data_IF_330985230174
#
_entry.id   IF_330985230174
#
_cell.length_a   1.000
_cell.length_b   1.000
_cell.length_c   1.000
_cell.angle_alpha   90.00
_cell.angle_beta   90.00
_cell.angle_gamma   90.00
#
_symmetry.space_group_name_H-M   'P 1'
#
loop_
_entity.id
_entity.type
_entity.pdbx_description
1 polymer ?
#
# COMPACT_ATOMS: atom_id res chain seq x y z
N UNK A 1 -4.22 10.61 28.17
CA UNK A 1 -5.14 10.81 26.65
C UNK A 1 -3.81 10.58 25.43
N UNK A 2 -4.25 9.75 24.65
CA UNK A 2 -3.15 9.76 23.29
C UNK A 2 -2.87 11.02 22.81
N UNK A 3 -1.75 11.20 22.75
CA UNK A 3 -1.47 12.39 21.93
C UNK A 3 -1.20 11.87 20.27
N UNK A 4 -1.61 10.45 20.07
CA UNK A 4 -1.61 10.41 18.59
C UNK A 4 -3.40 10.49 17.50
N UNK A 5 -2.95 10.95 16.16
CA UNK A 5 -4.10 11.31 15.57
C UNK A 5 -4.88 9.80 15.98
N UNK A 6 -6.59 10.53 16.00
CA UNK A 6 -6.94 9.36 16.15
C UNK A 6 -7.55 8.36 14.95
N UNK A 7 -8.02 7.36 14.88
CA UNK A 7 -8.57 6.05 13.90
C UNK A 7 -8.96 7.18 13.17
N UNK A 8 -9.19 6.26 11.40
CA UNK A 8 -10.19 7.08 10.81
C UNK A 8 -11.28 6.37 10.79
N UNK A 9 -12.84 7.54 10.51
CA UNK A 9 -13.89 7.42 11.20
C UNK A 9 -14.23 7.86 12.50
N UNK A 10 -13.07 8.12 13.24
CA UNK A 10 -13.64 8.91 14.80
C UNK A 10 -13.75 7.84 15.82
N UNK A 11 -13.91 6.68 15.59
CA UNK A 11 -14.93 5.60 16.55
C UNK A 11 -13.51 4.78 17.30
N UNK A 12 -12.41 4.78 17.11
CA UNK A 12 -11.43 4.05 17.55
C UNK A 12 -11.21 3.33 16.66
N UNK A 13 -10.18 2.21 16.46
CA UNK A 13 -9.78 0.99 15.55
C UNK A 13 -11.30 0.10 15.11
N UNK A 14 -11.81 -0.37 14.13
CA UNK A 14 -12.49 -1.40 13.81
C UNK A 14 -11.97 -2.41 14.21
N UNK A 15 -11.89 -3.23 14.91
CA UNK A 15 -10.94 -4.68 15.06
C UNK A 15 -12.21 -6.18 14.68
N UNK A 16 -12.21 -6.66 13.51
CA UNK A 16 -12.94 -7.93 13.30
C UNK A 16 -11.89 -9.12 13.76
N UNK A 17 -10.72 -8.93 13.91
CA UNK A 17 -9.83 -10.42 13.92
C UNK A 17 -10.51 -10.79 15.71
N UNK A 18 -11.13 -11.71 15.34
CA UNK A 18 -11.23 -12.09 16.67
C UNK A 18 -10.14 -13.37 17.88
N UNK A 19 -10.23 -13.61 19.09
CA UNK A 19 -9.31 -14.16 19.74
C UNK A 19 -9.93 -14.69 20.65
N UNK A 20 -9.25 -15.42 21.46
CA UNK A 20 -9.69 -16.46 22.46
C UNK A 20 -10.80 -17.82 22.03
N UNK A 21 -11.82 -17.33 22.94
CA UNK A 21 -12.67 -18.86 23.10
C UNK A 21 -13.66 -18.37 21.93
N UNK A 22 -14.04 -16.77 21.79
CA UNK A 22 -15.07 -16.63 20.24
C UNK A 22 -14.34 -17.11 19.10
N UNK A 23 -12.94 -16.97 18.71
CA UNK A 23 -12.32 -17.06 17.57
C UNK A 23 -12.60 -18.83 17.52
N UNK A 24 -12.58 -19.99 18.68
CA UNK A 24 -12.62 -21.57 18.45
C UNK A 24 -13.77 -21.82 18.36
N UNK A 25 -14.61 -20.79 18.66
CA UNK A 25 -16.30 -21.30 18.51
C UNK A 25 -16.85 -20.89 16.82
N UNK A 26 -15.90 -19.94 16.11
CA UNK A 26 -16.43 -19.34 15.31
C UNK A 26 -15.75 -20.22 14.59
N UNK A 27 -14.47 -20.33 14.17
CA UNK A 27 -13.71 -21.80 13.58
C UNK A 27 -14.73 -22.70 13.44
N UNK A 28 -15.42 -23.34 14.39
CA UNK A 28 -16.02 -24.84 14.25
C UNK A 28 -17.10 -24.22 13.42
N UNK A 29 -17.57 -23.30 14.05
CA UNK A 29 -19.01 -23.06 12.72
C UNK A 29 -18.60 -23.07 11.44
N UNK A 30 -17.62 -21.51 10.96
CA UNK A 30 -16.79 -21.84 9.42
C UNK A 30 -16.91 -23.31 9.20
N UNK A 31 -16.31 -24.34 9.53
CA UNK A 31 -16.27 -25.70 9.08
C UNK A 31 -17.69 -25.51 8.00
N UNK A 32 -18.61 -25.78 8.63
CA UNK A 32 -20.14 -26.30 7.94
C UNK A 32 -20.31 -25.17 6.90
N UNK A 33 -20.32 -23.98 6.77
CA UNK A 33 -20.16 -23.05 6.19
C UNK A 33 -19.70 -22.97 4.63
N UNK A 34 -20.13 -22.75 3.98
CA UNK A 34 -20.35 -22.65 2.05
C UNK A 34 -19.16 -21.56 1.99
N UNK A 35 -18.30 -22.41 1.56
CA UNK A 35 -16.85 -21.68 1.39
C UNK A 35 -16.80 -20.93 0.16
N UNK A 36 -16.37 -19.77 0.28
CA UNK A 36 -16.14 -18.72 -1.05
C UNK A 36 -14.49 -18.44 -0.77
N UNK A 37 -13.79 -18.53 -2.19
CA UNK A 37 -12.50 -18.91 -2.42
C UNK A 37 -12.06 -17.21 -2.61
N UNK A 38 -11.25 -16.90 -1.75
CA UNK A 38 -10.69 -15.53 -1.84
C UNK A 38 -9.12 -15.21 -2.78
N UNK A 39 -8.84 -14.37 -3.04
CA UNK A 39 -7.96 -14.09 -4.01
C UNK A 39 -6.40 -13.75 -3.10
N UNK A 40 -5.38 -13.81 -3.46
CA UNK A 40 -3.99 -13.07 -2.49
C UNK A 40 -4.69 -11.58 -1.99
N UNK A 41 -5.32 -10.67 -2.83
CA UNK A 41 -5.59 -9.34 -2.79
C UNK A 41 -6.17 -9.17 -1.71
N UNK A 42 -7.35 -10.13 -2.08
CA UNK A 42 -8.86 -10.16 -0.76
C UNK A 42 -8.31 -10.63 0.19
N UNK A 43 -7.04 -11.70 0.58
CA UNK A 43 -7.02 -11.62 1.79
C UNK A 43 -5.97 -10.92 2.57
N UNK A 44 -5.08 -9.94 1.39
CA UNK A 44 -4.32 -8.78 2.01
C UNK A 44 -5.97 -7.80 2.96
N UNK A 45 -6.64 -7.15 2.10
CA UNK A 45 -7.57 -6.68 2.05
C UNK A 45 -8.77 -7.34 3.45
N UNK A 46 -8.62 -7.97 3.57
CA UNK A 46 -9.11 -8.83 5.00
C UNK A 46 -8.57 -9.03 6.42
N UNK A 47 -7.15 -9.16 6.47
CA UNK A 47 -6.35 -8.96 7.36
C UNK A 47 -6.06 -7.25 7.56
N UNK A 48 -6.25 -6.99 6.53
CA UNK A 48 -6.05 -4.96 6.72
C UNK A 48 -7.58 -4.44 7.48
N UNK A 49 -8.47 -5.38 7.32
CA UNK A 49 -10.02 -4.78 7.62
C UNK A 49 -10.04 -5.83 9.29
N UNK A 50 -9.97 -7.12 9.09
CA UNK A 50 -9.35 -7.17 10.83
C UNK A 50 -8.44 -6.94 11.92
N UNK A 51 -7.17 -6.64 11.42
CA UNK A 51 -6.57 -5.78 12.35
C UNK A 51 -7.00 -4.50 12.44
N UNK A 52 -8.12 -3.76 12.07
CA UNK A 52 -8.09 -2.66 12.39
C UNK A 52 -7.34 -1.71 11.00
N UNK A 53 -6.23 -1.92 10.38
CA UNK A 53 -5.79 -1.29 9.62
C UNK A 53 -6.79 -0.54 8.45
N UNK A 54 -7.80 -1.27 8.14
CA UNK A 54 -8.90 -0.59 7.16
C UNK A 54 -10.18 0.31 8.12
N UNK A 55 -9.92 0.50 9.39
CA UNK A 55 -10.99 1.07 9.86
C UNK A 55 -11.35 2.93 9.55
N UNK A 56 -13.02 2.52 9.18
CA UNK A 56 -13.51 2.47 9.65
C UNK A 56 -14.51 1.05 9.07
N UNK A 57 -13.81 0.58 8.12
CA UNK A 57 -14.39 -0.63 7.38
C UNK A 57 -14.37 -1.73 8.29
N UNK A 58 -15.57 -2.80 8.40
CA UNK A 58 -15.94 -3.64 9.53
C UNK A 58 -16.23 -5.08 8.04
N UNK A 59 -15.78 -5.11 6.89
CA UNK A 59 -16.35 -6.09 6.39
C UNK A 59 -16.44 -5.18 4.60
N UNK A 60 -16.60 -6.35 3.53
CA UNK A 60 -16.22 -5.73 1.88
C UNK A 60 -17.22 -4.42 1.83
N UNK A 61 -17.36 -3.73 0.64
CA UNK A 61 -17.83 -2.50 0.46
C UNK A 61 -19.35 -3.37 0.23
N UNK A 62 -20.86 -2.34 0.24
CA UNK A 62 -21.99 -2.42 -0.82
C UNK A 62 -21.61 -1.76 -1.81
N UNK A 63 -22.74 -2.43 -2.70
CA UNK A 63 -22.70 -1.33 -4.10
C UNK A 63 -23.21 0.51 -4.14
N UNK A 64 -23.56 1.05 -3.04
CA UNK A 64 -23.50 2.11 -2.64
C UNK A 64 -22.41 2.79 -2.17
N UNK A 65 -21.06 1.83 -1.49
CA UNK A 65 -19.82 1.98 -1.03
C UNK A 65 -19.41 2.27 -2.21
N UNK A 66 -19.11 0.94 -2.92
CA UNK A 66 -18.16 1.00 -4.11
C UNK A 66 -18.55 2.30 -4.83
N UNK A 67 -19.89 2.61 -5.52
CA UNK A 67 -20.17 3.64 -6.35
C UNK A 67 -19.52 5.04 -6.01
N UNK A 68 -20.19 5.35 -4.56
CA UNK A 68 -19.69 6.41 -3.97
C UNK A 68 -18.54 6.73 -3.81
N UNK A 69 -17.43 5.80 -3.52
CA UNK A 69 -15.99 5.41 -3.62
C UNK A 69 -15.27 6.13 -4.85
N UNK A 70 -16.09 5.29 -5.95
CA UNK A 70 -15.33 5.60 -7.08
C UNK A 70 -15.36 7.24 -7.48
N UNK A 71 -16.76 7.38 -7.40
CA UNK A 71 -17.26 8.74 -7.53
C UNK A 71 -16.04 9.90 -7.14
N UNK A 72 -17.03 9.90 -5.78
CA UNK A 72 -16.94 10.83 -4.93
C UNK A 72 -15.58 10.70 -3.38
N UNK A 73 -14.89 9.78 -3.97
CA UNK A 73 -13.80 9.72 -2.34
C UNK A 73 -14.62 9.41 -1.10
N UNK A 74 -16.31 8.93 -1.00
CA UNK A 74 -16.35 8.69 0.43
C UNK A 74 -17.23 7.69 0.53
N UNK A 75 -17.29 6.54 1.54
CA UNK A 75 -18.05 5.72 1.78
C UNK A 75 -19.78 6.12 1.84
N UNK A 76 -20.55 5.62 1.52
CA UNK A 76 -21.94 6.31 1.47
C UNK A 76 -22.30 6.74 2.87
N UNK A 77 -21.76 6.99 3.76
CA UNK A 77 -21.87 7.39 4.94
C UNK A 77 -21.21 8.70 5.08
N UNK A 78 -20.35 9.30 4.12
CA UNK A 78 -19.70 10.35 4.08
C UNK A 78 -18.49 10.22 4.42
N UNK A 79 -17.80 9.23 4.88
CA UNK A 79 -16.31 8.98 5.51
C UNK A 79 -15.51 8.92 4.22
N UNK A 80 -14.88 9.52 4.41
CA UNK A 80 -13.87 9.71 3.50
C UNK A 80 -12.92 8.06 2.68
N UNK A 81 -12.77 7.81 1.99
CA UNK A 81 -12.23 6.68 1.73
C UNK A 81 -12.00 6.33 -0.12
N UNK A 82 -10.56 6.43 -0.31
CA UNK A 82 -9.87 6.39 -1.73
C UNK A 82 -10.09 5.60 -2.59
N UNK A 83 -10.33 4.03 -2.42
CA UNK A 83 -9.85 2.81 -3.44
C UNK A 83 -11.15 2.09 -2.86
N UNK A 84 -12.14 1.17 -3.84
CA UNK A 84 -12.79 0.43 -3.98
C UNK A 84 -12.43 -0.81 -2.94
N UNK A 85 -13.14 -1.46 -2.16
CA UNK A 85 -12.64 -2.80 -1.02
C UNK A 85 -13.51 -3.65 -1.51
N UNK A 86 -13.46 -4.75 -2.25
CA UNK A 86 -14.57 -5.30 -2.51
C UNK A 86 -14.52 -6.90 -2.86
N UNK A 87 -14.88 -8.19 -2.36
CA UNK A 87 -14.70 -9.14 -2.41
C UNK A 87 -16.01 -10.05 -3.54
N UNK A 88 -14.54 -10.20 -4.27
CA UNK A 88 -15.29 -11.12 -5.80
C UNK A 88 -15.57 -12.60 -5.64
N UNK A 89 -17.04 -13.04 -6.38
CA UNK A 89 -17.33 -14.32 -6.25
C UNK A 89 -18.09 -14.54 -7.50
N UNK A 90 -17.65 -16.19 -8.06
CA UNK A 90 -18.58 -16.73 -9.04
C UNK A 90 -19.67 -16.33 -9.22
N UNK A 91 -20.27 -16.34 -10.22
CA UNK A 91 -22.09 -16.79 -10.13
C UNK A 91 -22.24 -17.75 -9.82
N UNK A 92 -21.59 -18.95 -10.11
CA UNK A 92 -22.25 -20.29 -9.52
C UNK A 92 -22.22 -19.95 -7.53
N UNK A 93 -21.00 -19.21 -7.07
CA UNK A 93 -21.16 -19.16 -5.69
C UNK A 93 -22.44 -18.09 -5.19
N UNK A 94 -22.39 -17.12 -5.96
CA UNK A 94 -23.47 -15.97 -6.28
C UNK A 94 -24.90 -16.44 -5.76
N UNK A 95 -25.21 -17.27 -7.63
CA UNK A 95 -26.30 -18.38 -7.29
C UNK A 95 -26.68 -19.29 -6.13
N UNK A 96 -25.71 -19.83 -5.28
CA UNK A 96 -25.80 -20.54 -4.37
C UNK A 96 -26.51 -19.81 -2.94
N UNK A 97 -25.83 -18.44 -2.54
CA UNK A 97 -25.70 -17.65 -1.72
C UNK A 97 -27.36 -16.93 -1.37
N UNK A 98 -28.01 -16.47 -0.68
CA UNK A 98 -29.28 -15.61 -0.69
C UNK A 98 -28.49 -14.57 0.68
N UNK A 99 -28.83 -13.06 0.05
CA UNK A 99 -29.08 -12.20 1.17
C UNK A 99 -29.09 -12.62 2.55
N UNK A 100 -28.49 -12.50 4.16
CA UNK A 100 -29.05 -12.72 4.98
C UNK A 100 -27.82 -14.13 5.23
N UNK A 101 -27.28 -15.18 4.09
CA UNK A 101 -26.33 -16.19 4.95
C UNK A 101 -25.77 -15.75 5.28
N UNK A 102 -24.47 -16.39 6.13
CA UNK A 102 -23.06 -16.70 6.46
C UNK A 102 -22.30 -17.91 5.42
N UNK A 103 -21.18 -17.22 5.21
CA UNK A 103 -20.48 -18.04 4.14
C UNK A 103 -18.76 -17.82 5.03
N UNK A 104 -18.16 -18.59 4.71
CA UNK A 104 -16.48 -19.02 5.24
C UNK A 104 -15.20 -18.25 3.75
N UNK A 105 -15.00 -17.51 3.87
CA UNK A 105 -13.76 -16.57 3.27
C UNK A 105 -12.78 -18.03 3.30
N UNK A 106 -12.44 -18.41 2.24
CA UNK A 106 -11.43 -19.55 2.33
C UNK A 106 -10.50 -19.06 1.57
N UNK A 107 -9.06 -19.39 1.85
CA UNK A 107 -7.68 -18.94 1.16
C UNK A 107 -7.08 -20.15 0.76
N UNK A 108 -7.37 -20.21 -0.80
CA UNK A 108 -6.98 -21.43 -1.37
C UNK A 108 -5.33 -21.79 -1.61
N UNK A 109 -4.55 -20.94 -1.11
CA UNK A 109 -2.94 -20.92 -1.16
C UNK A 109 -2.62 -21.22 0.25
N UNK A 110 -3.19 -20.86 1.45
CA UNK A 110 -3.28 -20.81 2.67
C UNK A 110 -3.71 -22.59 3.14
N UNK A 111 -4.23 -22.84 2.51
CA UNK A 111 -5.44 -24.27 2.79
C UNK A 111 -6.01 -23.81 3.89
N UNK A 112 -6.75 -22.45 4.53
CA UNK A 112 -6.88 -22.83 5.34
C UNK A 112 -8.70 -21.45 5.24
N UNK A 113 -9.66 -21.29 6.24
CA UNK A 113 -10.64 -20.38 6.36
C UNK A 113 -9.90 -19.27 7.19
N UNK A 114 -9.88 -18.05 6.61
CA UNK A 114 -9.65 -16.82 6.61
C UNK A 114 -10.43 -15.97 7.72
N UNK A 115 -11.98 -15.97 7.30
CA UNK A 115 -13.25 -15.44 8.05
C UNK A 115 -14.47 -16.30 7.48
N UNK A 116 -15.43 -15.38 8.96
CA UNK A 116 -16.89 -15.93 8.17
C UNK A 116 -17.34 -14.42 8.02
N UNK A 117 -18.25 -14.54 7.00
CA UNK A 117 -19.05 -13.55 6.49
C UNK A 117 -20.91 -13.18 6.75
N UNK A 118 -21.28 -12.48 6.83
CA UNK A 118 -22.77 -11.85 7.07
C UNK A 118 -22.88 -11.82 5.78
N UNK A 119 -23.34 -12.16 4.55
CA UNK A 119 -23.86 -11.47 3.11
C UNK A 119 -25.02 -10.65 3.46
N UNK A 120 -24.77 -9.30 3.44
CA UNK A 120 -25.45 -8.26 3.03
C UNK A 120 -26.33 -8.08 1.92
N UNK A 121 -25.63 -7.99 1.01
CA UNK A 121 -25.92 -7.79 -0.52
C UNK A 121 -24.65 -8.61 -1.08
N UNK A 122 -25.37 -9.01 -2.63
CA UNK A 122 -24.66 -9.41 -3.72
C UNK A 122 -24.60 -8.51 -4.75
N UNK A 123 -24.18 -7.99 -5.34
CA UNK A 123 -24.28 -7.67 -6.93
C UNK A 123 -23.33 -7.99 -8.13
N UNK A 124 -23.72 -7.41 -8.98
CA UNK A 124 -23.43 -7.94 -10.49
C UNK A 124 -22.17 -7.18 -10.71
N UNK A 125 -21.16 -7.38 -10.80
CA UNK A 125 -19.90 -6.68 -12.03
C UNK A 125 -19.86 -7.05 -13.21
N UNK A 126 -20.76 -5.91 -13.84
CA UNK A 126 -20.43 -6.26 -15.34
C UNK A 126 -19.22 -5.64 -15.99
N UNK A 127 -18.57 -5.98 -16.96
CA UNK A 127 -17.49 -5.20 -17.55
C UNK A 127 -17.60 -3.71 -18.07
N UNK A 128 -19.08 -2.94 -18.29
CA UNK A 128 -18.99 -1.59 -17.79
C UNK A 128 -18.69 -1.53 -16.41
N UNK A 129 -18.97 -2.23 -15.39
CA UNK A 129 -18.42 -1.71 -14.13
C UNK A 129 -17.76 -1.74 -13.79
N UNK A 130 -16.41 -3.03 -14.26
CA UNK A 130 -15.34 -3.21 -13.99
C UNK A 130 -14.58 -2.18 -14.92
N UNK A 131 -14.92 -1.46 -16.05
CA UNK A 131 -14.48 -0.54 -16.75
C UNK A 131 -14.50 1.07 -16.02
N UNK A 132 -15.79 1.29 -15.40
CA UNK A 132 -15.74 2.25 -14.59
C UNK A 132 -15.16 2.22 -13.76
N UNK A 133 -15.24 1.05 -12.76
CA UNK A 133 -14.08 1.15 -11.76
C UNK A 133 -12.90 2.21 -11.80
N UNK A 134 -12.34 0.84 -13.11
CA UNK A 134 -10.86 1.03 -13.41
C UNK A 134 -10.24 2.42 -13.79
N UNK A 135 -11.65 2.91 -14.38
CA UNK A 135 -11.33 4.50 -15.11
C UNK A 135 -11.47 5.84 -14.05
N UNK A 136 -12.33 5.30 -13.04
CA UNK A 136 -12.18 6.52 -11.32
C UNK A 136 -11.24 6.01 -10.65
N UNK A 137 -10.55 5.05 -10.78
CA UNK A 137 -9.17 4.48 -10.14
C UNK A 137 -7.73 4.57 -9.92
N UNK A 138 -7.55 4.45 -11.79
CA UNK A 138 -6.51 4.44 -12.50
C UNK A 138 -6.16 5.52 -13.72
N UNK A 139 -6.93 6.15 -13.85
CA UNK A 139 -6.77 7.17 -14.86
C UNK A 139 -6.13 8.58 -13.85
N UNK A 140 -4.58 8.68 -14.44
CA UNK A 140 -4.43 10.10 -13.54
C UNK A 140 -4.86 10.94 -14.52
N UNK A 141 -4.68 12.85 -13.51
CA UNK A 141 -5.27 13.24 -13.95
C UNK A 141 -5.00 14.26 -15.26
N UNK A 142 -3.51 13.52 -16.01
CA UNK A 142 -2.95 14.08 -17.19
C UNK A 142 -4.07 12.80 -18.76
N UNK A 143 -4.70 12.31 -18.49
CA UNK A 143 -5.12 11.32 -19.46
C UNK A 143 -6.71 11.89 -18.79
N UNK A 144 -7.01 12.39 -20.01
CA UNK A 144 -8.06 13.04 -20.24
C UNK A 144 -9.09 12.25 -20.88
N UNK A 145 -8.41 11.44 -21.73
CA UNK A 145 -9.20 10.49 -22.66
C UNK A 145 -9.30 8.89 -22.56
N UNK A 146 -10.52 8.38 -22.04
CA UNK A 146 -10.40 7.11 -21.73
C UNK A 146 -10.01 6.20 -22.52
N UNK A 147 -10.50 6.36 -24.10
CA UNK A 147 -10.00 5.42 -25.42
C UNK A 147 -8.67 5.59 -25.33
N UNK A 148 -7.44 6.72 -24.90
CA UNK A 148 -6.39 6.81 -25.08
C UNK A 148 -5.91 5.97 -23.98
N UNK A 149 -6.54 5.97 -22.70
CA UNK A 149 -6.07 5.13 -21.11
C UNK A 149 -6.48 3.78 -22.03
N UNK A 150 -7.83 3.26 -22.68
CA UNK A 150 -7.83 1.53 -22.48
C UNK A 150 -7.28 1.40 -23.90
N UNK A 151 -6.19 1.85 -24.41
CA UNK A 151 -5.19 1.49 -25.77
C UNK A 151 -3.90 0.49 -25.09
N UNK A 152 -3.49 0.91 -23.49
CA UNK A 152 -2.91 0.53 -22.81
C UNK A 152 -2.78 -0.28 -21.45
N UNK A 153 -3.94 0.07 -21.21
CA UNK A 153 -4.03 -0.35 -19.70
C UNK A 153 -4.58 -1.57 -19.24
N UNK A 154 -5.24 -1.97 -20.23
CA UNK A 154 -5.30 -4.14 -20.23
C UNK A 154 -4.04 -4.61 -19.99
N UNK A 155 -3.01 -3.89 -20.79
CA UNK A 155 -1.54 -4.88 -21.06
C UNK A 155 -0.77 -4.51 -19.98
N UNK A 156 -0.60 -3.34 -19.62
CA UNK A 156 0.53 -2.17 -19.31
C UNK A 156 -0.06 -2.26 -17.79
N UNK A 157 -1.13 -2.41 -17.06
CA UNK A 157 -1.66 -1.59 -15.73
C UNK A 157 -2.20 -2.78 -14.57
N UNK A 158 -0.93 -3.72 -13.83
CA UNK A 158 -1.53 -4.36 -12.66
C UNK A 158 -3.02 -4.43 -12.30
N UNK A 159 -3.15 -2.61 -11.91
CA UNK A 159 -4.10 -2.92 -11.05
C UNK A 159 -5.84 -2.79 -11.78
N UNK A 160 -5.35 -2.34 -13.53
CA UNK A 160 -6.16 -2.95 -14.14
C UNK A 160 -6.88 -4.12 -14.40
N UNK A 161 -5.55 -5.04 -14.87
CA UNK A 161 -6.01 -6.78 -15.17
C UNK A 161 -6.14 -6.89 -14.18
N UNK A 162 -5.79 -6.42 -12.67
CA UNK A 162 -6.51 -7.62 -11.19
C UNK A 162 -8.25 -7.25 -11.31
N UNK A 163 -8.51 -5.69 -11.96
CA UNK A 163 -9.71 -5.62 -11.74
C UNK A 163 -10.82 -5.74 -13.10
N UNK A 164 -10.37 -6.23 -13.96
CA UNK A 164 -10.56 -6.88 -14.92
C UNK A 164 -11.07 -8.21 -15.16
N UNK A 165 -10.46 -9.21 -14.79
CA UNK A 165 -10.42 -10.54 -14.24
C UNK A 165 -10.88 -11.00 -12.82
N UNK A 166 -11.27 -9.98 -12.29
CA UNK A 166 -12.30 -10.20 -10.88
C UNK A 166 -13.54 -11.30 -11.54
N UNK A 167 -13.86 -11.82 -10.60
CA UNK A 167 -14.87 -12.83 -10.70
C UNK A 167 -16.70 -11.56 -11.20
N UNK A 168 -16.91 -12.18 -11.70
CA UNK A 168 -18.77 -11.26 -12.24
C UNK A 168 -19.47 -11.01 -11.10
N UNK A 169 -19.56 -11.13 -9.74
CA UNK A 169 -20.38 -10.80 -8.58
C UNK A 169 -19.16 -10.34 -7.45
N UNK A 170 -19.70 -9.20 -6.88
CA UNK A 170 -19.20 -8.84 -5.72
C UNK A 170 -20.17 -9.28 -4.41
N UNK A 171 -19.97 -9.51 -3.35
CA UNK A 171 -20.28 -10.07 -1.87
C UNK A 171 -19.70 -8.93 -1.14
N UNK A 172 -21.12 -8.24 -0.16
CA UNK A 172 -20.42 -7.09 1.08
C UNK A 172 -21.76 -7.84 2.01
N UNK A 173 -20.34 -7.08 3.35
CA UNK A 173 -20.89 -7.27 4.55
C UNK A 173 -20.18 -7.61 5.62
N UNK A 174 -20.29 -7.37 6.41
CA UNK A 174 -19.15 -7.53 8.11
C UNK A 174 -18.15 -8.83 7.87
N UNK A 175 -17.46 -8.79 8.55
CA UNK A 175 -16.47 -10.24 8.58
C UNK A 175 -16.15 -10.07 10.54
N UNK A 176 -16.01 -11.86 10.35
CA UNK A 176 -15.04 -12.10 11.15
C UNK A 176 -13.97 -12.83 11.02
N UNK A 177 -13.02 -11.98 11.20
CA UNK A 177 -11.33 -12.63 10.94
C UNK A 177 -10.88 -13.78 12.06
N UNK A 178 -10.54 -14.87 11.48
CA UNK A 178 -10.32 -15.52 12.09
C UNK A 178 -8.67 -16.26 12.17
N UNK A 179 -8.09 -16.30 11.37
CA UNK A 179 -6.53 -15.84 10.85
C UNK A 179 -5.73 -14.57 10.12
N UNK A 180 -4.69 -14.33 10.64
CA UNK A 180 -3.78 -13.37 9.37
C UNK A 180 -2.59 -14.24 8.52
N UNK A 181 -3.11 -15.63 8.32
CA UNK A 181 -2.13 -16.11 7.89
C UNK A 181 -0.96 -16.43 8.42
N UNK A 182 0.53 -16.63 7.70
CA UNK A 182 1.84 -16.75 8.51
C UNK A 182 2.40 -15.85 8.37
N UNK A 183 1.55 -14.32 8.30
CA UNK A 183 2.17 -12.99 8.19
C UNK A 183 2.99 -12.72 9.69
N UNK A 184 2.44 -13.10 10.58
CA UNK A 184 3.08 -12.45 12.13
C UNK A 184 4.28 -13.94 12.75
N UNK A 185 4.18 -14.76 11.78
CA UNK A 185 5.59 -15.50 12.10
C UNK A 185 6.51 -15.23 11.33
N UNK A 186 6.01 -15.64 9.69
CA UNK A 186 6.93 -15.20 8.68
C UNK A 186 7.61 -13.76 8.74
N UNK A 187 7.17 -12.87 9.73
CA UNK A 187 7.68 -11.99 9.54
C UNK A 187 7.75 -11.32 11.16
N UNK A 188 8.16 -12.00 11.76
CA UNK A 188 8.45 -11.55 13.63
C UNK A 188 9.10 -10.71 13.72
N UNK A 189 8.78 -9.64 14.40
CA UNK A 189 9.71 -8.28 14.96
C UNK A 189 9.54 -6.98 13.81
N UNK A 190 9.00 -7.75 12.77
CA UNK A 190 8.84 -6.20 11.78
C UNK A 190 6.94 -6.07 11.47
N UNK A 191 6.18 -7.46 11.36
CA UNK A 191 5.03 -7.46 10.75
C UNK A 191 4.08 -6.81 12.87
N UNK A 192 3.43 -5.62 12.42
CA UNK A 192 2.59 -4.71 13.16
C UNK A 192 1.17 -4.88 12.93
N UNK A 193 0.44 -4.64 13.83
CA UNK A 193 -1.57 -4.31 13.78
C UNK A 193 -0.87 -3.21 14.23
N UNK A 194 -2.37 -2.47 13.49
CA UNK A 194 -2.25 -0.68 13.97
C UNK A 194 -2.23 -0.29 15.90
N UNK A 195 -2.79 -1.59 16.15
CA UNK A 195 -2.95 -1.29 17.81
C UNK A 195 -1.31 -1.42 18.41
N UNK A 196 -0.58 -2.08 17.91
CA UNK A 196 1.08 -2.41 18.60
C UNK A 196 2.01 -1.31 18.04
N UNK A 197 1.87 -1.01 16.89
CA UNK A 197 2.22 0.04 16.17
C UNK A 197 1.91 1.60 17.11
N UNK A 198 0.65 1.95 17.17
CA UNK A 198 0.15 2.86 18.29
C UNK A 198 0.86 2.51 19.64
N UNK A 199 0.37 1.84 20.18
CA UNK A 199 1.54 1.45 21.70
C UNK A 199 2.61 1.81 22.13
N UNK A 200 3.82 1.46 20.94
CA UNK A 200 4.97 1.67 20.35
C UNK A 200 5.40 3.30 20.11
N UNK A 201 4.06 3.96 19.48
CA UNK A 201 4.76 5.41 19.45
C UNK A 201 4.36 6.37 21.13
N UNK A 202 3.23 5.86 21.56
CA UNK A 202 3.05 6.31 22.77
C UNK A 202 3.86 5.81 23.81
N UNK A 203 4.41 4.74 23.97
CA UNK A 203 5.37 4.40 24.66
C UNK A 203 6.29 5.02 24.53
N UNK A 204 6.90 5.47 23.59
CA UNK A 204 7.74 6.62 22.92
C UNK A 204 7.46 7.99 23.27
N UNK A 205 6.72 8.27 23.71
CA UNK A 205 6.02 9.68 23.32
C UNK A 205 6.23 10.29 22.62
N UNK A 206 5.77 9.58 21.34
CA UNK A 206 5.46 9.88 19.80
C UNK A 206 4.40 10.58 19.77
N UNK A 207 4.07 12.02 18.68
CA UNK A 207 2.98 12.65 18.51
C UNK A 207 2.77 12.93 16.95
N UNK A 208 4.10 13.63 16.56
CA UNK A 208 4.09 13.30 15.21
C UNK A 208 4.99 12.52 14.29
N UNK A 209 4.61 11.58 13.70
CA UNK A 209 4.93 10.31 12.97
C UNK A 209 4.58 10.38 11.63
N UNK A 210 5.59 10.52 10.81
CA UNK A 210 5.93 10.07 9.63
C UNK A 210 5.98 8.88 8.89
N UNK A 211 5.24 8.11 7.79
CA UNK A 211 5.21 7.03 7.67
C UNK A 211 6.03 7.16 6.47
N UNK A 212 7.03 5.89 5.90
CA UNK A 212 7.68 6.09 4.58
C UNK A 212 7.13 4.62 4.39
N UNK A 213 6.35 5.02 3.11
CA UNK A 213 6.03 3.10 2.36
C UNK A 213 7.01 2.54 1.49
N UNK A 214 7.31 1.60 1.81
CA UNK A 214 8.27 1.06 1.09
C UNK A 214 8.09 -0.19 0.32
N UNK A 215 8.10 -0.56 -0.75
CA UNK A 215 8.14 -1.90 -1.88
C UNK A 215 9.13 -2.40 -2.23
N UNK A 216 10.81 -1.17 -2.28
CA UNK A 216 11.89 -1.72 -2.61
C UNK A 216 12.80 -1.59 -1.79
N UNK A 217 14.22 -2.10 -1.69
CA UNK A 217 15.08 -1.81 -0.96
C UNK A 217 15.63 -0.21 -0.88
N UNK A 218 15.99 0.48 0.48
CA UNK A 218 15.92 1.40 0.33
C UNK A 218 17.80 1.89 0.08
N UNK A 219 17.25 3.06 -0.96
CA UNK A 219 18.54 3.97 -1.50
C UNK A 219 18.91 5.01 -0.53
N UNK A 220 19.97 5.54 -1.28
CA UNK A 220 20.47 7.09 -0.50
C UNK A 220 19.02 8.35 -0.93
N UNK A 221 18.26 7.99 -1.93
CA UNK A 221 17.17 8.88 -1.48
C UNK A 221 15.85 8.51 -0.77
N UNK A 222 15.83 7.44 -0.25
CA UNK A 222 14.64 6.80 0.64
C UNK A 222 15.59 7.47 2.17
N UNK A 223 16.72 6.99 2.31
CA UNK A 223 17.55 7.15 3.55
C UNK A 223 17.34 8.88 3.76
N UNK A 224 17.66 9.34 2.68
CA UNK A 224 17.87 11.09 3.06
C UNK A 224 15.95 11.97 3.34
N UNK A 225 14.91 10.58 2.34
CA UNK A 225 13.66 11.48 2.82
C UNK A 225 13.05 10.98 4.21
N UNK A 226 13.49 10.02 4.69
CA UNK A 226 13.61 9.59 5.78
C UNK A 226 14.30 10.22 7.00
N UNK A 227 15.32 11.27 6.42
CA UNK A 227 16.03 12.06 7.71
C UNK A 227 15.57 13.12 7.30
N UNK A 228 14.62 13.57 6.38
CA UNK A 228 14.44 15.04 6.84
C UNK A 228 12.79 14.81 7.35
N UNK A 229 12.26 13.35 7.62
CA UNK A 229 11.07 13.52 7.82
C UNK A 229 11.20 13.53 9.60
N UNK A 230 12.59 12.65 10.12
CA UNK A 230 12.99 12.61 11.61
C UNK A 230 13.32 13.90 11.88
N UNK A 231 14.34 14.85 11.35
CA UNK A 231 14.07 16.21 11.60
C UNK A 231 12.87 17.52 11.96
N UNK A 232 11.81 16.78 11.37
CA UNK A 232 10.82 17.80 11.63
C UNK A 232 9.52 17.14 12.30
N UNK A 233 10.14 15.99 12.77
CA UNK A 233 8.83 15.38 13.55
C UNK A 233 9.85 14.65 14.75
N UNK A 234 9.15 13.68 15.17
CA UNK A 234 9.32 12.89 16.55
C UNK A 234 10.21 11.70 16.54
N UNK A 235 9.87 11.22 15.18
CA UNK A 235 10.71 10.26 14.58
C UNK A 235 9.96 9.72 13.18
N UNK A 236 10.30 8.44 12.44
CA UNK A 236 10.05 7.82 11.11
C UNK A 236 9.07 6.50 11.45
N UNK A 237 8.21 6.13 10.58
CA UNK A 237 7.83 4.70 10.58
C UNK A 237 7.73 4.26 9.67
N UNK A 238 8.69 3.58 9.21
CA UNK A 238 9.57 2.71 8.16
C UNK A 238 8.69 1.40 7.66
N UNK A 239 7.63 1.57 6.84
CA UNK A 239 6.55 0.55 6.70
C UNK A 239 6.26 -0.11 5.74
N UNK A 240 6.85 -0.81 6.11
CA UNK A 240 7.40 -2.45 4.27
C UNK A 240 6.18 -3.05 4.27
N UNK A 241 5.58 -3.03 3.10
CA UNK A 241 5.10 -4.19 2.15
C UNK A 241 5.53 -5.22 2.32
N UNK A 242 4.79 -6.32 3.01
CA UNK A 242 5.05 -7.57 3.08
C UNK A 242 4.68 -8.71 2.67
N UNK A 243 3.09 -8.57 1.72
CA UNK A 243 1.89 -8.79 0.91
C UNK A 243 3.04 -9.24 -0.47
N UNK A 244 1.81 -9.62 -1.40
CA UNK A 244 2.63 -9.86 -2.78
C UNK A 244 2.96 -9.05 -3.73
N UNK A 245 4.02 -8.94 -4.46
CA UNK A 245 4.27 -8.12 -5.53
C UNK A 245 4.43 -8.79 -6.69
N UNK A 246 4.51 -7.76 -7.73
CA UNK A 246 4.49 -8.06 -9.48
C UNK A 246 5.87 -9.17 -9.22
N UNK A 247 5.76 -10.17 -10.46
CA UNK A 247 6.93 -10.56 -10.95
C UNK A 247 8.10 -9.57 -11.52
N UNK A 248 9.86 -9.50 -10.58
CA UNK A 248 10.63 -8.58 -10.64
C UNK A 248 11.14 -8.28 -9.81
N UNK A 249 9.91 -7.91 -8.99
CA UNK A 249 9.86 -7.13 -7.25
C UNK A 249 11.16 -7.93 -6.26
N UNK A 250 11.75 -6.86 -5.86
CA UNK A 250 13.05 -7.89 -4.60
C UNK A 250 12.30 -8.30 -3.30
N UNK A 251 11.90 -9.93 -3.43
CA UNK A 251 11.61 -10.27 -2.09
C UNK A 251 11.31 -9.54 -0.38
N UNK A 252 10.61 -10.04 0.45
CA UNK A 252 10.19 -9.08 1.09
C UNK A 252 11.49 -9.44 1.91
N UNK A 253 11.94 -10.54 2.39
CA UNK A 253 13.21 -11.53 3.22
C UNK A 253 14.11 -10.46 3.13
N UNK A 254 14.55 -10.40 1.65
CA UNK A 254 15.63 -9.91 1.13
C UNK A 254 15.75 -8.02 1.74
N UNK A 255 14.49 -7.09 0.96
CA UNK A 255 14.28 -5.97 1.58
C UNK A 255 14.11 -5.66 2.75
N UNK A 256 13.78 -6.46 3.80
CA UNK A 256 13.71 -6.35 5.18
C UNK A 256 14.94 -6.59 5.87
N UNK A 257 15.56 -7.39 5.12
CA UNK A 257 17.45 -7.14 5.52
C UNK A 257 18.13 -5.98 5.20
N UNK A 258 17.91 -5.56 3.62
CA UNK A 258 18.31 -3.80 3.54
C UNK A 258 18.01 -3.03 4.19
N UNK A 259 17.25 -3.22 4.81
CA UNK A 259 16.08 -1.69 5.81
C UNK A 259 16.77 -2.07 6.86
N UNK A 260 17.22 -3.23 7.37
CA UNK A 260 17.59 -3.61 8.84
C UNK A 260 18.89 -3.06 9.23
N UNK A 261 19.78 -3.53 8.15
CA UNK A 261 21.22 -2.79 7.96
C UNK A 261 21.65 -1.36 7.81
N UNK A 262 20.38 -1.27 7.09
CA UNK A 262 20.38 0.69 6.79
C UNK A 262 19.72 1.08 7.80
N UNK A 263 18.96 0.59 8.92
CA UNK A 263 18.42 1.25 10.08
C UNK A 263 19.69 1.45 11.37
N UNK A 264 20.31 0.13 11.16
CA UNK A 264 21.35 -0.64 12.21
C UNK A 264 22.66 0.90 12.29
N UNK A 265 23.27 0.90 11.17
CA UNK A 265 23.84 1.92 10.61
C UNK A 265 24.25 3.15 10.42
N UNK A 266 23.19 3.85 10.03
CA UNK A 266 23.07 4.88 9.62
C UNK A 266 21.86 5.83 9.90
N UNK A 267 21.00 5.54 11.04
CA UNK A 267 20.00 5.83 11.71
C UNK A 267 20.25 6.25 13.00
N UNK A 268 19.65 6.78 13.85
CA UNK A 268 19.80 6.78 15.31
C UNK A 268 18.23 5.78 15.56
N UNK A 269 18.90 4.94 16.12
CA UNK A 269 18.20 4.10 16.72
C UNK A 269 16.71 3.98 17.32
N UNK A 270 16.96 5.29 18.26
CA UNK A 270 15.76 5.61 18.92
C UNK A 270 14.40 6.63 18.12
N UNK A 271 14.94 7.11 16.79
CA UNK A 271 14.17 8.05 15.72
C UNK A 271 13.48 7.00 14.61
N UNK A 272 13.86 5.72 14.69
CA UNK A 272 13.01 4.88 13.71
C UNK A 272 11.96 3.52 14.33
N UNK A 273 11.14 3.55 13.47
CA UNK A 273 9.98 2.20 14.03
C UNK A 273 10.05 1.69 12.78
N UNK A 274 10.33 0.34 12.58
CA UNK A 274 9.86 -0.40 11.21
C UNK A 274 8.70 -1.40 11.27
N UNK A 275 8.07 -1.65 10.59
CA UNK A 275 6.65 -2.12 10.41
C UNK A 275 6.24 -2.70 9.34
N UNK A 276 5.73 -3.90 9.17
CA UNK A 276 5.56 -4.49 7.80
C UNK A 276 3.56 -5.07 7.82
N UNK A 277 3.40 -4.88 6.55
CA UNK A 277 1.87 -4.74 6.07
C UNK A 277 1.29 -5.51 5.16
N UNK A 278 0.60 -6.62 5.39
CA UNK A 278 0.14 -8.03 4.64
C UNK A 278 -0.85 -7.47 3.04
N UNK A 279 -0.37 -6.04 2.73
CA UNK A 279 -1.53 -5.98 1.58
C UNK A 279 -0.65 -5.73 0.17
N UNK A 280 -1.42 -6.03 -1.00
CA UNK A 280 -1.14 -6.19 -2.21
C UNK A 280 -0.84 -4.41 -2.84
N UNK A 281 -0.08 -4.53 -3.90
CA UNK A 281 0.16 -3.48 -4.19
C UNK A 281 -1.24 -2.80 -5.38
N UNK A 282 -1.70 -1.94 -5.46
CA UNK A 282 -3.08 -1.42 -6.73
C UNK A 282 -2.15 -0.54 -7.52
N UNK A 283 -1.36 -0.52 -7.55
CA UNK A 283 -0.31 0.48 -8.75
C UNK A 283 -1.62 1.60 -9.11
N UNK A 284 -2.41 2.55 -8.00
CA UNK A 284 -2.99 3.36 -8.44
C UNK A 284 -2.59 4.86 -8.45
N UNK A 285 -1.82 4.88 -8.31
CA UNK A 285 -0.83 6.08 -8.11
C UNK A 285 -0.94 7.12 -6.97
N UNK A 286 -1.73 8.52 -6.93
CA UNK A 286 -2.33 9.10 -6.72
C UNK A 286 -3.47 8.65 -5.01
N UNK A 287 -4.75 7.95 -5.89
CA UNK A 287 -5.79 7.56 -4.83
C UNK A 287 -5.32 5.81 -4.11
N UNK A 288 -3.68 5.85 -4.68
CA UNK A 288 -3.69 4.51 -3.82
C UNK A 288 -2.26 5.31 -2.51
N UNK A 289 -1.72 6.68 -3.22
CA UNK A 289 -1.17 7.66 -1.83
C UNK A 289 -2.47 7.86 -1.21
N UNK A 290 -3.24 8.17 -1.30
CA UNK A 290 -4.71 8.90 -0.47
C UNK A 290 -4.92 7.42 0.72
N UNK A 291 -4.60 5.83 0.15
CA UNK A 291 -5.27 4.67 0.76
C UNK A 291 -4.20 4.70 1.59
N UNK A 292 -2.92 4.66 1.24
CA UNK A 292 -1.83 4.77 2.04
C UNK A 292 -1.40 5.75 3.42
N UNK A 293 -2.30 7.01 3.02
CA UNK A 293 -2.27 7.71 4.07
C UNK A 293 -3.53 7.45 5.20
N UNK A 294 -4.50 6.85 4.68
CA UNK A 294 -5.59 6.57 5.56
C UNK A 294 -5.32 5.44 6.26
N UNK A 295 -4.79 4.26 5.49
CA UNK A 295 -4.49 3.44 6.70
C UNK A 295 -3.56 3.50 7.95
N UNK A 296 -2.23 4.88 7.61
CA UNK A 296 -1.26 4.85 8.32
C UNK A 296 -2.00 5.99 9.23
N UNK A 297 -3.23 6.68 8.69
CA UNK A 297 -3.73 7.30 10.39
C UNK A 297 -4.19 6.02 11.26
N UNK A 298 -5.03 4.98 10.64
CA UNK A 298 -5.18 3.93 11.29
C UNK A 298 -3.63 3.51 12.29
N UNK A 299 -2.49 3.60 11.80
CA UNK A 299 -1.69 2.76 12.38
C UNK A 299 -1.25 3.84 13.21
N UNK A 300 -1.32 5.41 13.98
CA UNK A 300 -1.22 6.25 14.61
C UNK A 300 -0.01 7.50 14.22
N UNK A 301 0.17 6.99 12.39
CA UNK A 301 0.87 8.25 11.80
C UNK A 301 0.34 9.21 11.76
N UNK A 302 0.72 10.71 11.76
CA UNK A 302 0.20 11.89 11.61
C UNK A 302 0.03 12.57 10.00
N UNK A 303 1.49 11.81 9.72
CA UNK A 303 2.27 12.42 8.50
C UNK A 303 2.45 11.04 7.43
N UNK A 304 2.04 11.07 6.43
CA UNK A 304 2.75 10.44 5.13
C UNK A 304 3.79 10.75 4.22
N UNK A 305 4.71 10.19 4.06
CA UNK A 305 5.93 11.28 3.04
C UNK A 305 5.46 10.66 1.85
N UNK A 306 5.21 11.52 0.87
CA UNK A 306 4.84 11.60 -0.69
C UNK A 306 6.34 12.13 -1.39
N UNK A 307 6.92 11.07 -2.37
CA UNK A 307 7.64 11.08 -2.91
C UNK A 307 7.17 11.46 -4.44
N UNK A 308 8.31 11.72 -5.62
CA UNK A 308 7.76 11.60 -7.12
C UNK A 308 7.15 10.19 -7.44
N UNK A 309 6.58 9.51 -8.13
CA UNK A 309 5.82 9.11 -8.44
C UNK A 309 5.40 7.86 -7.30
N UNK A 310 4.85 8.19 -6.23
CA UNK A 310 4.35 7.23 -5.40
C UNK A 310 3.06 6.16 -5.62
N UNK A 311 3.52 5.25 -5.35
CA UNK A 311 2.59 4.03 -6.19
C UNK A 311 2.05 4.14 -7.10
N UNK A 312 3.15 4.86 -8.45
CA UNK A 312 2.77 4.69 -9.70
C UNK A 312 2.93 3.20 -10.65
N UNK A 313 3.02 3.16 -11.71
CA UNK A 313 3.19 2.51 -12.44
C UNK A 313 3.28 3.35 -14.07
N UNK A 314 4.69 2.34 -14.56
CA UNK A 314 4.73 2.66 -16.15
C UNK A 314 4.97 4.36 -15.85
N UNK A 315 3.97 5.03 -17.16
CA UNK A 315 3.62 6.06 -17.44
C UNK A 315 2.48 6.83 -17.49
N UNK A 316 1.63 5.84 -16.52
CA UNK A 316 0.23 6.20 -16.48
C UNK A 316 -0.21 7.40 -15.54
N UNK A 317 0.45 7.98 -14.55
CA UNK A 317 0.80 8.91 -13.77
C UNK A 317 1.37 10.14 -13.85
N UNK A 318 0.97 11.55 -13.45
CA UNK A 318 1.87 12.53 -13.41
C UNK A 318 3.02 12.29 -12.41
N UNK A 319 4.10 12.81 -12.56
CA UNK A 319 6.09 12.41 -11.19
C UNK A 319 4.91 13.04 -9.67
N UNK A 320 4.08 14.53 -9.95
CA UNK A 320 3.74 14.69 -8.51
C UNK A 320 2.53 14.39 -8.36
N UNK A 321 1.23 14.21 -9.25
CA UNK A 321 0.42 13.64 -9.21
C UNK A 321 -0.50 13.39 -7.78
N UNK A 322 0.46 12.21 -7.12
CA UNK A 322 0.32 11.65 -5.80
C UNK A 322 0.55 12.80 -4.80
N UNK A 323 0.98 13.77 -4.88
CA UNK A 323 0.82 14.55 -4.30
C UNK A 323 0.15 15.95 -3.90
N UNK A 324 -0.47 16.21 -5.35
CA UNK A 324 -1.89 16.90 -6.03
C UNK A 324 -3.14 16.72 -5.47
N UNK A 325 -2.91 15.46 -5.45
CA UNK A 325 -4.13 14.92 -5.45
C UNK A 325 -4.79 15.09 -3.57
N UNK A 326 -3.80 15.13 -2.46
CA UNK A 326 -4.17 15.57 -2.04
C UNK A 326 -4.92 16.98 -1.02
N UNK A 327 -4.79 18.12 -2.32
CA UNK A 327 -5.06 19.26 -2.32
C UNK A 327 -6.98 19.31 -2.87
N UNK A 328 -7.13 18.14 -3.45
CA UNK A 328 -8.33 17.95 -4.43
C UNK A 328 -9.22 17.14 -3.69
N UNK A 329 -8.94 16.50 -2.74
CA UNK A 329 -10.12 15.80 -2.00
C UNK A 329 -11.17 15.98 -1.67
N UNK A 330 -12.32 15.83 -1.18
CA UNK A 330 -13.52 16.27 -0.44
C UNK A 330 -12.69 16.30 1.43
N UNK A 331 -13.04 17.25 2.01
CA UNK A 331 -12.91 17.23 3.52
C UNK A 331 -14.19 17.12 4.43
N UNK A 332 -14.83 16.29 4.59
CA UNK A 332 -16.31 16.01 5.47
C UNK A 332 -16.07 16.65 6.93
N UNK A 333 -17.17 17.70 7.03
CA UNK A 333 -16.62 18.50 8.02
C UNK A 333 -17.18 17.98 9.32
N UNK A 334 -17.65 16.89 9.54
CA UNK A 334 -18.21 15.43 10.52
C UNK A 334 -17.04 15.01 11.07
N UNK A 335 -17.07 15.32 12.35
CA UNK A 335 -15.93 14.97 13.22
C UNK A 335 -15.20 13.58 13.09
N UNK A 336 -14.33 12.96 12.40
CA UNK A 336 -13.57 11.87 12.01
C UNK A 336 -14.02 11.27 10.72
N UNK A 337 -14.83 11.87 9.93
CA UNK A 337 -14.71 11.28 8.51
C UNK A 337 -13.90 11.75 7.65
N UNK A 338 -12.84 12.94 7.45
CA UNK A 338 -11.93 13.76 7.29
C UNK A 338 -10.48 12.43 6.89
N UNK A 339 -9.91 12.44 6.19
CA UNK A 339 -8.26 11.80 6.46
C UNK A 339 -7.57 13.09 7.11
N UNK A 340 -6.75 12.64 8.10
CA UNK A 340 -6.57 13.36 8.86
C UNK A 340 -4.56 13.32 8.74
N UNK A 341 -4.61 12.23 8.61
CA UNK A 341 -2.52 12.02 7.79
C UNK A 341 -2.51 12.79 6.59
N UNK A 342 -1.74 13.84 7.28
CA UNK A 342 -1.14 14.73 5.99
C UNK A 342 -0.14 14.31 5.38
N UNK A 343 0.10 14.53 3.60
CA UNK A 343 1.40 14.72 3.22
C UNK A 343 2.07 15.56 3.67
N UNK A 344 3.71 14.72 3.81
CA UNK A 344 5.26 15.37 3.84
C UNK A 344 5.63 15.39 2.11
N UNK A 345 5.16 16.38 1.30
CA UNK A 345 5.37 16.42 -0.30
C UNK A 345 7.20 16.90 0.06
N UNK A 346 7.75 15.85 -0.41
CA UNK A 346 9.16 15.94 -0.73
C UNK A 346 9.32 15.82 -2.49
N UNK A 347 10.19 16.66 -2.50
CA UNK A 347 10.57 17.16 -4.15
C UNK A 347 11.31 16.03 -4.50
N UNK A 348 11.90 15.79 -5.72
CA UNK A 348 12.88 14.49 -6.43
C UNK A 348 14.15 14.84 -5.83
N UNK A 349 14.66 13.77 -5.56
CA UNK A 349 15.82 13.72 -4.55
C UNK A 349 16.97 13.20 -5.46
N UNK A 350 17.98 13.61 -5.20
CA UNK A 350 19.16 13.33 -6.26
C UNK A 350 20.49 13.14 -5.43
N UNK A 351 21.29 12.65 -5.89
CA UNK A 351 22.88 13.16 -5.20
C UNK A 351 23.66 14.12 -6.40
N UNK A 352 23.83 15.16 -5.94
CA UNK A 352 24.60 15.88 -6.24
C UNK A 352 25.96 15.97 -6.37
N UNK A 353 26.74 15.81 -7.26
CA UNK A 353 28.22 15.81 -7.18
C UNK A 353 29.33 17.59 -6.59
N UNK A 354 28.27 18.18 -6.91
CA UNK A 354 29.06 19.33 -6.72
C UNK A 354 28.61 20.49 -5.22
N UNK A 355 27.67 19.21 -5.00
CA UNK A 355 26.81 19.70 -3.49
C UNK A 355 27.56 19.13 -2.27
N UNK A 356 28.66 17.84 -2.89
CA UNK A 356 28.99 16.63 -2.51
C UNK A 356 27.88 15.69 -1.55
N UNK A 357 26.72 15.83 -1.20
CA UNK A 357 25.51 15.37 -0.85
C UNK A 357 24.18 15.14 -1.55
N UNK A 358 23.07 14.57 -1.09
CA UNK A 358 22.22 14.52 -1.22
C UNK A 358 21.31 15.58 -1.38
N UNK A 359 20.62 15.81 -2.51
CA UNK A 359 19.62 17.35 -2.50
C UNK A 359 18.27 17.03 -3.33
N UNK A 360 17.21 18.15 -3.60
CA UNK A 360 16.30 17.86 -4.78
C UNK A 360 16.27 18.87 -5.16
N UNK A 361 15.50 19.11 -6.28
CA UNK A 361 15.29 20.62 -6.87
C UNK A 361 15.21 21.79 -6.90
N UNK A 362 14.33 21.32 -5.49
CA UNK A 362 14.57 22.86 -4.38
C UNK A 362 15.84 23.04 -3.72
N UNK A 363 16.39 22.67 -3.11
CA UNK A 363 17.45 22.57 -2.58
C UNK A 363 18.70 22.96 -3.49
N UNK A 364 19.01 22.35 -4.43
CA UNK A 364 20.37 22.55 -5.41
C UNK A 364 20.25 23.32 -6.45
N UNK A 365 20.96 23.91 -6.49
CA UNK A 365 21.12 24.80 -8.12
C UNK A 365 22.10 24.33 -9.33
N UNK A 366 22.61 23.24 -9.31
CA UNK A 366 23.71 22.85 -10.06
C UNK A 366 22.58 22.37 -11.27
N UNK A 367 23.35 22.01 -12.27
CA UNK A 367 22.63 21.22 -13.79
C UNK A 367 22.40 19.58 -13.14
N UNK A 368 21.92 19.49 -14.62
CA UNK A 368 21.11 17.95 -14.25
C UNK A 368 22.32 17.09 -14.48
N UNK A 369 23.67 17.38 -15.41
CA UNK A 369 24.77 16.83 -15.46
C UNK A 369 25.54 16.56 -14.13
N UNK A 370 25.64 17.41 -13.13
CA UNK A 370 25.92 17.33 -12.04
C UNK A 370 25.09 16.22 -10.64
N UNK A 371 24.35 15.66 -11.22
CA UNK A 371 23.27 15.09 -10.52
C UNK A 371 23.24 13.46 -10.84
N UNK A 372 23.20 12.91 -9.69
CA UNK A 372 23.05 11.30 -10.05
C UNK A 372 21.85 10.63 -9.66
N UNK A 373 21.13 10.22 -10.58
CA UNK A 373 19.34 9.71 -10.18
C UNK A 373 20.07 8.65 -9.71
N UNK A 374 18.73 8.42 -8.60
CA UNK A 374 18.43 7.48 -8.02
C UNK A 374 16.86 7.02 -8.20
N UNK A 375 16.68 5.61 -8.78
CA UNK A 375 15.85 5.03 -8.91
C UNK A 375 15.93 3.48 -8.95
N UNK A 376 14.96 2.67 -7.71
CA UNK A 376 14.98 1.27 -7.82
C UNK A 376 14.54 0.26 -9.26
N UNK A 377 14.14 0.95 -10.16
CA UNK A 377 14.32 0.59 -11.10
C UNK A 377 15.52 0.46 -12.37
N UNK A 378 16.40 1.94 -12.12
CA UNK A 378 17.53 1.68 -12.15
C UNK A 378 18.17 0.63 -11.66
N UNK A 379 18.25 0.69 -10.40
CA UNK A 379 19.28 -0.31 -9.25
C UNK A 379 18.78 -1.90 -10.07
N UNK A 380 17.55 -2.37 -9.95
CA UNK A 380 17.13 -3.69 -10.58
C UNK A 380 17.81 -3.95 -11.82
N UNK A 381 17.83 -2.95 -12.42
CA UNK A 381 18.73 -3.39 -14.09
C UNK A 381 19.61 -3.42 -14.13
N UNK A 382 20.51 -2.73 -13.56
CA UNK A 382 21.81 -2.65 -13.08
C UNK A 382 22.05 -4.05 -12.34
N UNK A 383 21.71 -4.45 -11.50
CA UNK A 383 21.84 -5.57 -10.64
C UNK A 383 21.36 -6.75 -11.87
N UNK A 384 20.14 -6.90 -12.43
CA UNK A 384 19.90 -7.92 -13.08
C UNK A 384 21.05 -8.12 -14.51
N UNK A 385 21.46 -7.17 -14.72
CA UNK A 385 22.24 -7.33 -16.24
C UNK A 385 24.13 -7.25 -15.62
N UNK A 386 24.52 -7.14 -14.10
CA UNK A 386 25.72 -6.79 -13.91
C UNK A 386 26.65 -6.05 -14.11
N UNK A 387 26.01 -4.71 -14.24
CA UNK A 387 26.39 -3.38 -14.77
C UNK A 387 26.61 -2.71 -13.59
N UNK A 388 27.78 -1.82 -13.44
CA UNK A 388 27.85 -0.79 -12.75
C UNK A 388 27.06 -0.01 -12.00
N UNK A 389 26.58 -0.01 -10.06
CA UNK A 389 25.89 0.27 -9.86
C UNK A 389 26.37 1.73 -9.98
N UNK A 390 26.28 3.01 -10.08
CA UNK A 390 26.69 4.65 -10.21
C UNK A 390 27.36 4.42 -8.48
N UNK A 391 28.35 4.99 -8.08
CA UNK A 391 28.58 6.00 -6.97
C UNK A 391 27.36 6.99 -6.44
N UNK A 392 27.80 6.65 -4.84
CA UNK A 392 26.67 7.25 -4.21
C UNK A 392 25.10 6.49 -4.33
N UNK A 393 24.96 5.45 -4.85
CA UNK A 393 23.46 5.01 -5.06
C UNK A 393 22.91 4.57 -3.60
N UNK A 394 23.72 3.37 -3.40
CA UNK A 394 23.20 3.28 -1.92
C UNK A 394 24.43 2.91 -1.15
N UNK A 395 24.79 2.68 0.43
CA UNK A 395 25.16 2.17 0.88
C UNK A 395 25.61 0.58 0.63
N UNK A 396 26.88 0.55 0.89
CA UNK A 396 27.90 -0.51 0.58
C UNK A 396 27.15 -1.56 0.92
N UNK A 397 26.51 -1.81 2.08
CA UNK A 397 25.76 -3.01 3.10
C UNK A 397 24.65 -3.19 1.88
N UNK A 398 23.95 -2.83 1.87
CA UNK A 398 22.71 -2.81 0.92
C UNK A 398 23.31 -3.55 0.01
N UNK A 399 24.13 -2.75 -0.74
CA UNK A 399 24.82 -2.91 -2.44
C UNK A 399 24.89 -4.73 -2.26
N UNK A 400 25.69 -5.26 -1.18
CA UNK A 400 26.20 -6.18 -0.98
C UNK A 400 25.06 -7.13 -0.84
N UNK A 401 24.16 -7.05 0.18
CA UNK A 401 22.90 -7.75 0.20
C UNK A 401 21.90 -8.07 -1.18
N UNK A 402 22.01 -7.43 -1.95
CA UNK A 402 21.31 -7.09 -3.04
C UNK A 402 22.15 -7.58 -4.11
N UNK A 403 23.49 -7.74 -4.42
CA UNK A 403 24.21 -8.04 -5.17
C UNK A 403 24.23 -9.76 -5.05
N UNK A 404 24.45 -10.27 -3.69
CA UNK A 404 24.42 -11.60 -3.36
C UNK A 404 23.05 -12.36 -3.17
N UNK A 405 21.88 -11.47 -3.69
CA UNK A 405 20.72 -11.79 -3.82
C UNK A 405 20.33 -12.04 -5.27
N UNK A 406 20.95 -11.21 -6.45
CA UNK A 406 21.05 -11.27 -8.20
C UNK A 406 22.07 -12.42 -8.30
N UNK A 407 22.93 -12.69 -7.76
CA UNK A 407 23.99 -13.84 -8.32
C UNK A 407 23.34 -14.97 -8.05
N UNK A 408 22.47 -15.39 -6.37
CA UNK A 408 21.71 -16.29 -6.70
C UNK A 408 20.37 -16.71 -7.41
N UNK A 409 20.41 -16.09 -8.67
CA UNK A 409 19.01 -16.30 -9.26
C UNK A 409 19.66 -17.13 -10.18
N UNK A 410 18.41 -17.89 -10.86
CA UNK A 410 19.07 -19.13 -11.59
C UNK A 410 18.26 -18.47 -13.30
N UNK A 411 17.50 -17.41 -13.31
CA UNK A 411 17.18 -16.61 -14.30
C UNK A 411 17.46 -14.95 -14.09
N UNK A 412 17.45 -14.73 -15.11
CA UNK A 412 17.65 -13.22 -15.42
C UNK A 412 16.46 -12.50 -15.25
N UNK A 413 16.01 -11.31 -14.85
CA UNK A 413 14.61 -10.85 -14.43
C UNK A 413 15.25 -9.61 -15.36
N UNK A 414 14.14 -9.43 -16.42
CA UNK A 414 13.77 -8.66 -17.37
C UNK A 414 13.17 -7.36 -16.91
N UNK A 415 13.79 -5.92 -16.83
CA UNK A 415 13.86 -4.69 -16.45
C UNK A 415 13.71 -3.96 -17.20
N UNK A 416 12.42 -3.29 -17.68
CA UNK A 416 11.87 -2.28 -18.33
C UNK A 416 11.98 -1.00 -17.75
N UNK A 417 12.50 -0.16 -18.52
CA UNK A 417 12.93 1.46 -17.73
C UNK A 417 11.53 2.25 -18.77
N UNK A 418 10.95 3.35 -17.64
CA UNK A 418 10.16 4.23 -17.82
C UNK A 418 10.75 5.54 -17.89
N UNK A 419 10.00 6.55 -18.10
CA UNK A 419 10.56 8.13 -18.07
C UNK A 419 10.78 8.52 -17.12
N UNK A 420 9.80 8.22 -16.06
CA UNK A 420 9.93 8.67 -14.46
C UNK A 420 11.22 7.80 -13.73
N UNK A 421 11.38 6.67 -14.43
CA UNK A 421 12.68 6.11 -13.72
C UNK A 421 14.49 6.81 -14.10
N UNK A 422 14.21 7.29 -15.38
CA UNK A 422 15.76 8.04 -16.36
C UNK A 422 15.52 8.97 -15.70
N UNK A 423 14.34 9.69 -15.25
CA UNK A 423 14.88 11.52 -14.88
C UNK A 423 14.16 12.19 -16.03
N UNK A 424 13.98 12.01 -16.77
CA UNK A 424 13.15 12.75 -18.16
C UNK A 424 11.58 13.37 -17.62
N UNK A 425 11.37 14.60 -17.98
CA UNK A 425 10.18 15.43 -16.95
C UNK A 425 9.05 15.01 -18.58
N UNK A 426 8.18 14.08 -17.57
CA UNK A 426 7.31 14.33 -18.68
C UNK A 426 6.71 16.17 -18.95
N UNK A 427 6.28 15.93 -20.22
CA UNK A 427 5.86 17.84 -20.36
C UNK A 427 4.28 17.70 -20.42
#
# INVERSE_FOLDING_TARGET
>A
MSNLIPPHGGKGLTICLLEGAELEEEKKKAQGLKQIPITPSERGDLIMIGTGGFSPLSGFMTKADWKSVCDNYLLADGTFWPIPVTLSASKEDADSISEGDEVALYDPEGDEIMATMKVTEKYEMTEENKRYQCEKTFMGEGTTNAEEFWKIAEDEHPGVQKVMNQKQFNLAGPVKVLSESDFPTAYKGIYLRPSESRKIFEDKGWSRIPAMQLRNPMHRSHEYLAKIAIEVSDGVFIHSLVGNLKPGDIPADVRVKCIDVLVKNYFVEDKVVQGGYPLDMRYAGPREALLHATFRQNYGCSHMIIGRDHAGVGDFYGMFEAQTIFDKIPYPEETGKALLCKPLKIDWTFYCHKCDGMASLKTCPHAKEDRVILSGTMLRKSLSEGTPIPDHFGRKEVLDILREYYEGLTDKVEVKLHGAATGDEKK
#
